data_IF_609386890529
#
_entry.id   IF_609386890529
#
_cell.length_a   1.000
_cell.length_b   1.000
_cell.length_c   1.000
_cell.angle_alpha   90.00
_cell.angle_beta   90.00
_cell.angle_gamma   90.00
#
_symmetry.space_group_name_H-M   'P 1'
#
loop_
_entity.id
_entity.type
_entity.pdbx_description
1 polymer ?
#
# COMPACT_ATOMS: atom_id res chain seq x y z
N UNK A 1 19.63 2.73 5.54
CA UNK A 1 19.45 3.60 4.58
C UNK A 1 17.60 3.62 4.09
N UNK A 2 17.95 2.26 3.40
CA UNK A 2 17.03 1.96 1.73
C UNK A 2 15.53 1.66 2.97
N UNK A 3 15.68 1.25 4.01
CA UNK A 3 14.90 0.47 4.82
C UNK A 3 13.93 1.43 5.90
N UNK A 4 14.61 2.40 6.05
CA UNK A 4 14.06 3.76 6.19
C UNK A 4 12.75 4.56 5.58
N UNK A 5 13.81 4.78 4.21
CA UNK A 5 12.78 5.60 3.23
C UNK A 5 11.28 4.57 3.32
N UNK A 6 11.23 2.90 3.05
CA UNK A 6 10.62 2.37 3.03
C UNK A 6 9.31 2.89 4.16
N UNK A 7 9.84 2.43 5.24
CA UNK A 7 9.34 2.62 6.33
C UNK A 7 8.66 4.16 6.46
N UNK A 8 9.41 5.33 6.49
CA UNK A 8 8.89 6.56 6.45
C UNK A 8 7.51 6.60 5.17
N UNK A 9 7.95 6.28 3.93
CA UNK A 9 6.28 6.34 3.22
C UNK A 9 5.84 5.28 3.65
N UNK A 10 5.90 4.52 3.75
CA UNK A 10 4.46 3.90 5.26
C UNK A 10 4.14 4.27 5.84
N UNK A 11 4.16 4.74 6.58
CA UNK A 11 3.95 6.01 7.78
C UNK A 11 3.12 6.67 7.28
N UNK A 12 3.80 7.84 6.21
CA UNK A 12 3.03 8.79 5.88
C UNK A 12 1.86 8.46 5.12
N UNK A 13 1.70 7.03 4.31
CA UNK A 13 0.73 6.93 3.48
C UNK A 13 -0.51 6.50 4.64
N UNK A 14 -0.02 5.72 5.51
CA UNK A 14 -1.07 5.30 6.55
C UNK A 14 -1.57 6.38 7.16
N UNK A 15 -0.79 7.50 8.02
CA UNK A 15 -1.05 8.62 8.11
C UNK A 15 -2.21 9.63 7.57
N UNK A 16 -2.05 9.92 6.11
CA UNK A 16 -2.44 10.68 5.50
C UNK A 16 -3.65 10.13 4.82
N UNK A 17 -3.73 8.42 4.93
CA UNK A 17 -5.10 7.91 4.25
C UNK A 17 -6.19 7.94 5.53
N UNK A 18 -5.92 7.60 6.96
CA UNK A 18 -6.19 7.20 8.24
C UNK A 18 -7.07 8.67 8.74
N UNK A 19 -6.39 9.61 8.70
CA UNK A 19 -6.96 10.76 8.59
C UNK A 19 -7.84 11.40 6.98
N UNK A 20 -7.87 11.16 6.28
CA UNK A 20 -8.63 11.61 5.20
C UNK A 20 -8.09 12.69 4.55
N UNK A 21 -6.79 12.70 4.19
CA UNK A 21 -6.42 14.29 3.60
C UNK A 21 -5.90 13.34 2.58
N UNK A 22 -6.78 13.99 1.69
CA UNK A 22 -6.79 13.04 0.30
C UNK A 22 -5.27 13.79 -0.42
N UNK A 23 -5.27 14.97 -0.58
CA UNK A 23 -4.12 16.20 -1.39
C UNK A 23 -2.77 15.50 -0.65
N UNK A 24 -2.47 15.62 0.68
CA UNK A 24 -1.27 15.10 1.20
C UNK A 24 -1.06 13.21 0.73
N UNK A 25 -2.46 12.39 0.88
CA UNK A 25 -1.90 11.12 -0.05
C UNK A 25 -1.53 11.03 -1.21
N UNK A 26 -2.32 11.72 -1.88
CA UNK A 26 -1.97 11.48 -3.05
C UNK A 26 -0.74 12.10 -3.70
N UNK A 27 0.18 13.08 -3.28
CA UNK A 27 1.38 13.62 -3.14
C UNK A 27 2.55 12.52 -2.92
N UNK A 28 2.24 11.48 -1.71
CA UNK A 28 2.48 10.63 -2.07
C UNK A 28 2.61 9.20 -3.04
N UNK A 29 2.24 9.32 -4.71
CA UNK A 29 2.31 8.69 -5.70
C UNK A 29 2.25 9.49 -6.84
N UNK A 30 3.65 8.54 -7.38
CA UNK A 30 3.83 9.43 -8.69
C UNK A 30 2.67 9.36 -9.90
N UNK A 31 3.14 10.60 -10.62
CA UNK A 31 1.80 10.61 -11.57
C UNK A 31 1.62 9.55 -13.07
N UNK A 32 2.67 8.89 -12.98
CA UNK A 32 3.52 7.86 -13.49
C UNK A 32 3.24 6.21 -12.87
N UNK A 33 2.53 6.76 -11.57
CA UNK A 33 1.90 5.19 -11.07
C UNK A 33 1.43 3.91 -11.86
N UNK A 34 1.74 2.29 -11.56
CA UNK A 34 0.95 1.50 -12.28
C UNK A 34 0.80 0.81 -11.15
N UNK A 35 -0.39 0.41 -11.07
CA UNK A 35 -0.95 -0.83 -10.00
C UNK A 35 -1.74 -2.01 -10.62
N UNK A 36 -0.88 -3.15 -10.79
CA UNK A 36 -0.98 -4.45 -11.10
C UNK A 36 -1.85 -5.27 -10.16
N UNK A 37 -2.26 -6.74 -10.95
CA UNK A 37 -2.38 -7.81 -9.95
C UNK A 37 -3.70 -7.74 -9.52
N UNK A 38 -4.66 -6.64 -9.68
CA UNK A 38 -6.12 -6.37 -9.47
C UNK A 38 -6.67 -7.45 -10.17
N UNK A 39 -7.08 -8.52 -9.85
CA UNK A 39 -8.60 -9.36 -10.53
C UNK A 39 -9.69 -8.67 -11.34
N UNK A 40 -9.20 -8.47 -12.55
CA UNK A 40 -10.37 -7.79 -13.45
C UNK A 40 -9.79 -6.14 -13.98
N UNK A 41 -8.58 -6.24 -13.82
CA UNK A 41 -8.47 -4.60 -14.16
C UNK A 41 -6.50 -4.85 -14.56
N UNK A 42 -6.13 -4.58 -15.95
CA UNK A 42 -5.15 -4.78 -16.45
C UNK A 42 -4.12 -3.78 -15.59
N UNK A 43 -4.49 -2.58 -15.51
CA UNK A 43 -3.37 -1.39 -14.83
C UNK A 43 -4.07 -0.41 -14.16
N UNK A 44 -3.99 0.16 -12.93
CA UNK A 44 -4.55 1.45 -12.49
C UNK A 44 -3.78 2.11 -12.85
N UNK A 45 -3.63 3.56 -13.21
CA UNK A 45 -2.78 4.63 -12.90
C UNK A 45 -3.57 5.89 -12.17
N UNK A 46 -2.41 6.77 -12.13
CA UNK A 46 -2.86 8.07 -11.47
C UNK A 46 -4.28 8.45 -10.95
N UNK A 47 -4.86 8.73 -11.84
CA UNK A 47 -6.42 9.07 -12.26
C UNK A 47 -7.63 8.11 -11.66
N UNK A 48 -7.07 7.14 -12.04
CA UNK A 48 -8.55 5.92 -11.64
C UNK A 48 -8.21 5.78 -10.03
N UNK A 49 -6.52 5.64 -9.49
CA UNK A 49 -6.50 5.78 -8.23
C UNK A 49 -7.01 7.47 -7.49
N UNK A 50 -6.94 8.21 -7.92
CA UNK A 50 -7.24 9.07 -7.17
C UNK A 50 -8.79 9.23 -7.20
N UNK A 51 -9.55 9.24 -7.80
CA UNK A 51 -11.10 8.79 -7.76
C UNK A 51 -11.20 7.86 -7.03
N UNK A 52 -10.89 6.42 -6.79
CA UNK A 52 -10.98 6.01 -5.94
C UNK A 52 -10.82 6.43 -4.08
N UNK A 53 -9.37 6.76 -4.33
CA UNK A 53 -9.22 7.62 -3.01
C UNK A 53 -10.32 9.02 -2.75
N UNK A 54 -10.59 9.78 -3.60
CA UNK A 54 -11.19 10.57 -3.16
C UNK A 54 -12.92 9.92 -2.67
N UNK A 55 -13.01 8.88 -3.83
CA UNK A 55 -14.53 8.49 -3.24
C UNK A 55 -14.43 7.70 -1.66
N UNK A 56 -13.55 6.74 -1.45
CA UNK A 56 -13.30 6.54 -0.30
C UNK A 56 -12.98 7.56 1.04
N UNK A 57 -12.64 8.41 0.73
CA UNK A 57 -12.54 9.66 1.76
C UNK A 57 -13.60 10.27 2.17
N UNK A 58 -14.36 10.99 0.72
CA UNK A 58 -15.51 11.34 0.64
C UNK A 58 -16.58 10.83 1.17
N UNK A 59 -16.58 9.58 1.31
CA UNK A 59 -17.70 8.35 1.60
C UNK A 59 -17.79 8.59 2.68
N UNK A 60 -16.63 8.17 3.59
CA UNK A 60 -15.99 7.57 4.84
C UNK A 60 -16.20 6.19 4.96
N UNK A 61 -16.00 5.14 3.79
CA UNK A 61 -15.94 4.26 3.45
C UNK A 61 -15.06 3.53 4.38
N UNK A 62 -13.58 4.18 4.12
CA UNK A 62 -12.38 3.62 4.66
C UNK A 62 -12.42 3.99 6.11
N UNK A 63 -12.17 3.02 7.11
CA UNK A 63 -11.57 3.09 8.11
C UNK A 63 -10.33 2.81 8.52
N UNK A 64 -9.66 2.32 8.35
CA UNK A 64 -8.41 2.49 8.63
C UNK A 64 -7.32 1.91 7.52
N UNK A 65 -6.05 1.90 7.28
CA UNK A 65 -4.88 1.37 6.44
C UNK A 65 -3.91 1.30 7.52
N UNK A 66 -3.22 -0.09 7.63
CA UNK A 66 -2.02 -0.44 8.00
C UNK A 66 -1.32 -1.18 7.23
N UNK A 67 0.17 -1.27 7.87
CA UNK A 67 0.72 -2.28 7.25
C UNK A 67 1.33 -3.26 8.09
N UNK A 68 1.94 -4.44 7.45
CA UNK A 68 2.74 -5.14 8.68
C UNK A 68 3.94 -6.23 7.70
N UNK A 69 4.84 -5.68 8.21
CA UNK A 69 6.09 -6.81 7.82
C UNK A 69 6.53 -5.40 6.69
N UNK A 70 7.93 -6.05 6.18
CA UNK A 70 8.53 -5.57 5.61
C UNK A 70 9.63 -6.77 4.57
N UNK A 71 9.94 -6.30 4.33
CA UNK A 71 10.91 -7.07 3.31
C UNK A 71 11.58 -6.92 2.24
N UNK A 72 12.57 -6.07 1.77
CA UNK A 72 13.69 -5.31 1.11
C UNK A 72 13.96 -6.75 0.18
N UNK A 73 13.42 -5.55 -0.86
CA UNK A 73 14.34 -6.21 -2.23
C UNK A 73 15.36 -6.07 -2.97
N UNK A 74 15.42 -4.33 -3.47
CA UNK A 74 16.65 -4.02 -3.81
C UNK A 74 16.33 -2.33 -3.23
N UNK A 75 17.38 -1.53 -3.57
CA UNK A 75 17.74 -0.27 -3.32
C UNK A 75 18.69 0.36 -4.28
N UNK A 76 18.59 1.47 -4.91
CA UNK A 76 19.53 2.08 -5.31
C UNK A 76 19.54 3.97 -4.59
N UNK A 77 20.25 5.01 -5.31
CA UNK A 77 20.10 6.28 -5.27
C UNK A 77 19.13 6.64 -5.59
N UNK A 78 18.21 6.40 -6.56
CA UNK A 78 16.58 6.86 -6.90
C UNK A 78 15.55 5.71 -6.74
N UNK A 79 15.47 4.86 -6.45
CA UNK A 79 14.29 3.88 -6.47
C UNK A 79 14.67 2.44 -4.85
N UNK A 80 13.73 2.32 -4.98
CA UNK A 80 13.66 1.23 -3.54
C UNK A 80 12.58 0.42 -4.08
N UNK A 81 12.89 -1.02 -3.68
CA UNK A 81 11.54 -2.29 -3.60
C UNK A 81 11.49 -2.87 -2.63
N UNK A 82 10.41 -3.14 -2.55
CA UNK A 82 10.17 -3.66 -0.93
C UNK A 82 9.03 -4.77 -1.17
N UNK A 83 8.62 -5.36 -0.02
CA UNK A 83 6.99 -6.44 0.04
C UNK A 83 6.70 -5.72 0.84
N UNK A 84 5.32 -5.89 1.37
CA UNK A 84 4.92 -5.44 2.90
C UNK A 84 3.32 -6.42 2.51
N UNK A 85 2.44 -6.56 3.58
CA UNK A 85 1.44 -6.95 3.73
C UNK A 85 0.58 -5.85 4.74
N UNK A 86 -0.47 -5.43 3.39
CA UNK A 86 -1.43 -4.24 3.58
C UNK A 86 -2.50 -4.85 4.04
N UNK A 87 -3.66 -3.90 5.03
CA UNK A 87 -4.66 -4.55 5.72
C UNK A 87 -5.08 -3.14 5.87
N UNK A 88 -6.63 -2.89 4.94
CA UNK A 88 -7.59 -2.05 4.95
C UNK A 88 -8.49 -2.94 5.38
N UNK A 89 -9.18 -1.56 6.46
CA UNK A 89 -10.31 -2.10 6.74
C UNK A 89 -11.39 -0.56 6.78
N UNK A 90 -12.84 -1.37 6.20
CA UNK A 90 -14.12 -0.01 5.90
C UNK A 90 -14.73 -0.35 7.00
N UNK A 91 -15.99 0.59 7.69
CA UNK A 91 -16.27 1.03 8.18
C UNK A 91 -17.46 0.04 8.30
N UNK A 92 -17.94 -0.48 8.08
CA UNK A 92 -19.24 -1.83 7.94
C UNK A 92 -17.94 -3.00 8.44
N UNK A 93 -16.82 -3.07 8.62
CA UNK A 93 -15.73 -3.72 9.13
C UNK A 93 -15.27 -4.81 8.12
N UNK A 94 -15.78 -4.61 7.08
CA UNK A 94 -15.25 -5.60 5.75
C UNK A 94 -13.73 -5.14 5.71
N UNK A 95 -12.84 -6.64 5.92
CA UNK A 95 -11.43 -6.40 5.85
C UNK A 95 -10.72 -7.17 4.46
N UNK A 96 -10.11 -5.97 3.76
CA UNK A 96 -9.10 -6.31 2.70
C UNK A 96 -7.79 -6.68 2.59
N UNK A 97 -6.87 -7.87 2.49
CA UNK A 97 -5.56 -8.03 3.17
C UNK A 97 -4.95 -8.52 1.92
N UNK A 98 -3.62 -7.99 1.59
CA UNK A 98 -3.28 -8.57 0.74
C UNK A 98 -1.58 -8.28 0.64
N UNK A 99 -0.72 -8.73 0.22
CA UNK A 99 0.58 -8.81 0.14
C UNK A 99 1.02 -7.90 -1.07
N UNK A 100 1.54 -6.99 -0.99
CA UNK A 100 1.96 -5.89 -2.57
C UNK A 100 3.63 -5.77 -2.14
N UNK A 101 3.81 -5.40 -3.59
CA UNK A 101 5.40 -5.33 -4.04
C UNK A 101 5.35 -3.50 -4.32
N UNK A 102 6.35 -3.04 -3.76
CA UNK A 102 5.96 -1.82 -3.85
C UNK A 102 7.29 -1.24 -4.53
N UNK A 103 7.55 -0.33 -5.32
CA UNK A 103 8.41 0.34 -6.16
C UNK A 103 8.36 1.93 -5.76
N UNK A 104 9.48 2.68 -4.62
CA UNK A 104 9.25 3.99 -4.72
C UNK A 104 10.31 4.41 -5.54
N UNK A 105 10.20 5.90 -6.00
CA UNK A 105 10.97 6.21 -6.92
C UNK A 105 11.21 7.89 -6.39
N UNK A 106 12.38 8.08 -6.28
CA UNK A 106 12.72 9.70 -5.96
C UNK A 106 12.44 10.74 -6.67
N UNK A 107 11.77 11.50 -6.94
CA UNK A 107 11.44 12.56 -8.01
C UNK A 107 12.67 13.78 -8.04
N UNK A 108 12.12 14.44 -8.90
CA UNK A 108 13.09 15.97 -8.88
C UNK A 108 12.86 16.78 -7.92
N UNK A 109 11.56 16.91 -7.59
CA UNK A 109 11.54 17.72 -6.38
C UNK A 109 11.93 17.09 -4.59
N UNK A 110 12.44 15.84 -4.75
CA UNK A 110 13.28 15.21 -4.14
C UNK A 110 12.67 14.69 -2.83
N UNK A 111 11.42 14.18 -3.03
CA UNK A 111 10.09 13.47 -2.82
C UNK A 111 10.20 11.92 -3.36
N UNK A 112 10.22 10.90 -2.49
CA UNK A 112 10.29 9.26 -2.97
C UNK A 112 8.43 9.01 -3.04
N UNK A 113 8.08 8.43 -3.87
CA UNK A 113 6.77 8.68 -5.13
C UNK A 113 6.04 6.89 -4.67
N UNK A 114 5.40 6.68 -4.44
CA UNK A 114 4.94 5.38 -5.21
C UNK A 114 5.31 5.44 -7.12
N UNK A 115 5.81 4.58 -7.13
CA UNK A 115 5.98 4.10 -8.83
C UNK A 115 4.84 2.70 -9.42
N UNK A 116 5.42 2.28 -8.30
CA UNK A 116 4.46 0.92 -9.46
C UNK A 116 3.71 0.10 -7.72
N UNK A 117 2.52 -0.76 -7.79
CA UNK A 117 2.33 -1.32 -6.74
C UNK A 117 1.66 -3.03 -7.59
N UNK A 118 2.22 -3.99 -7.33
CA UNK A 118 2.03 -4.99 -7.35
C UNK A 118 1.18 -5.89 -6.54
N UNK A 119 -0.34 -6.17 -6.64
CA UNK A 119 -0.78 -6.88 -5.41
C UNK A 119 -0.40 -8.36 -5.57
N UNK A 120 -0.12 -9.01 -4.60
CA UNK A 120 0.48 -10.42 -4.18
C UNK A 120 -0.74 -11.47 -4.49
N UNK A 121 -0.22 -13.05 -4.70
CA UNK A 121 -1.29 -13.85 -4.92
C UNK A 121 -1.19 -14.33 -3.14
N UNK A 122 -2.01 -14.86 -2.36
CA UNK A 122 -2.10 -15.20 -0.91
C UNK A 122 -1.25 -16.36 -1.06
N UNK A 123 -0.67 -17.24 -1.97
CA UNK A 123 0.59 -18.15 -1.74
C UNK A 123 1.58 -16.96 -1.85
N UNK A 124 1.78 -16.31 -2.69
CA UNK A 124 3.44 -15.58 -2.91
C UNK A 124 3.61 -15.09 -1.35
N UNK A 125 1.97 -14.45 -1.14
CA UNK A 125 2.51 -13.49 0.23
C UNK A 125 3.02 -14.12 1.80
N UNK A 126 2.26 -15.31 1.60
CA UNK A 126 2.71 -16.64 2.92
C UNK A 126 3.91 -17.26 2.15
N UNK A 127 4.51 -17.36 1.11
CA UNK A 127 5.76 -17.77 1.31
C UNK A 127 6.63 -16.69 1.74
N UNK A 128 6.66 -15.38 1.29
CA UNK A 128 7.33 -14.05 2.09
C UNK A 128 7.36 -13.92 3.21
N UNK A 129 6.39 -14.36 4.46
CA UNK A 129 6.28 -14.24 5.74
C UNK A 129 5.12 -13.39 5.83
N UNK A 130 4.18 -13.18 4.58
CA UNK A 130 3.78 -11.66 4.62
C UNK A 130 2.53 -11.61 5.55
N UNK A 131 1.83 -12.94 5.49
CA UNK A 131 0.27 -13.38 5.83
C UNK A 131 0.75 -13.81 7.09
N UNK A 132 0.78 -13.02 8.46
CA UNK A 132 1.08 -14.58 9.70
C UNK A 132 0.78 -13.18 10.84
N UNK A 133 1.10 -14.22 12.21
CA UNK A 133 0.91 -13.77 13.54
C UNK A 133 -0.51 -13.61 14.02
N UNK A 134 -0.63 -12.37 14.56
CA UNK A 134 -2.02 -11.84 15.13
C UNK A 134 -3.17 -11.61 13.98
N UNK A 135 -2.58 -11.12 13.29
CA UNK A 135 -3.14 -10.76 11.81
C UNK A 135 -3.49 -11.57 11.36
N UNK A 136 -3.40 -12.83 10.81
CA UNK A 136 -4.30 -13.83 10.84
C UNK A 136 -4.88 -14.52 11.51
N UNK A 137 -4.34 -14.57 12.59
CA UNK A 137 -5.41 -15.10 14.04
C UNK A 137 -6.42 -14.55 14.26
N UNK A 138 -6.68 -13.26 13.92
CA UNK A 138 -7.72 -12.50 13.91
C UNK A 138 -8.47 -12.15 12.81
N UNK A 139 -8.12 -12.79 11.73
CA UNK A 139 -9.13 -13.05 10.40
C UNK A 139 -9.76 -14.52 10.45
N UNK A 140 -9.27 -15.67 11.32
CA UNK A 140 -9.73 -16.96 11.36
C UNK A 140 -10.54 -16.85 12.21
N UNK A 141 -11.87 -17.47 12.26
CA UNK A 141 -12.90 -17.34 13.37
C UNK A 141 -12.27 -18.71 14.10
N UNK A 142 -12.74 -18.47 15.45
CA UNK A 142 -12.39 -19.90 16.21
C UNK A 142 -11.11 -20.14 16.60
N UNK A 143 -10.49 -19.20 16.45
CA UNK A 143 -8.28 -19.07 16.73
C UNK A 143 -8.56 -18.58 17.89
#
# INVERSE_FOLDING_TARGET
MSEAIAQQWLEQSTTTANNKQFDAHMDLISKKVSLTGLEGFENIDYDAWARVCEKEFATGVLQSVRYNGLKMLSSSETQVRFKTYEVVEATDATINANGIEVLLELEADGKWRLLQERIMSSDEAREDGLVQGSLLSALLPGK
#
